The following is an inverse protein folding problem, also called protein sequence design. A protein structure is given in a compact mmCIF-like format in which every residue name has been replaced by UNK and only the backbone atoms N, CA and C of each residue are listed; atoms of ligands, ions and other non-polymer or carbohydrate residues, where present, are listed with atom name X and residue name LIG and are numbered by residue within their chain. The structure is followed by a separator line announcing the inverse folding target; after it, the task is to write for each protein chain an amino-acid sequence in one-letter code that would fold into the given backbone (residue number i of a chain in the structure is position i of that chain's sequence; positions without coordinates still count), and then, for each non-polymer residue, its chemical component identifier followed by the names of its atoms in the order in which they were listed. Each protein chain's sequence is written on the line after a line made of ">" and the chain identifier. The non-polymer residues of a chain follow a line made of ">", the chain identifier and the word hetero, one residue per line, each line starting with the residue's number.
data_IF_684547639572
#
_entry.id   IF_684547639572
#
_cell.length_a   1.000
_cell.length_b   1.000
_cell.length_c   1.000
_cell.angle_alpha   90.00
_cell.angle_beta   90.00
_cell.angle_gamma   90.00
#
_symmetry.space_group_name_H-M   'P 1'
#
loop_
_entity.id
_entity.type
_entity.pdbx_description
1 polymer ?
#
# COMPACT_ATOMS: atom_id res chain seq x y z
N UNK A 1 -2.25 -10.14 -20.94
CA UNK A 1 -3.20 -9.83 -20.19
C UNK A 1 -2.95 -9.05 -18.87
N UNK A 2 -3.93 -8.60 -18.78
CA UNK A 2 -4.63 -7.59 -17.69
C UNK A 2 -3.88 -7.76 -16.55
N UNK A 3 -3.50 -6.63 -15.18
CA UNK A 3 -2.89 -7.10 -14.17
C UNK A 3 -3.84 -7.15 -13.10
N UNK A 4 -4.34 -8.43 -12.44
CA UNK A 4 -5.49 -8.51 -11.88
C UNK A 4 -5.23 -7.24 -10.86
N UNK A 5 -4.74 -6.80 -10.13
CA UNK A 5 -3.96 -5.64 -9.59
C UNK A 5 -4.74 -4.18 -9.68
N UNK A 6 -4.78 -4.12 -11.08
CA UNK A 6 -5.53 -2.61 -11.90
C UNK A 6 -6.96 -3.49 -12.41
N UNK A 7 -7.59 -4.72 -12.56
CA UNK A 7 -8.66 -4.78 -12.51
C UNK A 7 -9.49 -4.95 -11.40
N UNK A 8 -8.72 -5.39 -10.01
CA UNK A 8 -9.61 -4.35 -8.61
C UNK A 8 -9.87 -3.05 -8.35
N UNK A 9 -8.90 -2.37 -8.20
CA UNK A 9 -8.86 -1.23 -8.63
C UNK A 9 -9.23 -0.29 -9.54
N UNK A 10 -9.76 -0.88 -10.57
CA UNK A 10 -10.98 -0.30 -11.58
C UNK A 10 -12.36 -0.44 -10.90
N UNK A 11 -12.75 -1.96 -10.67
CA UNK A 11 -13.63 -2.72 -9.92
C UNK A 11 -13.70 -1.62 -8.63
N UNK A 12 -13.37 -1.45 -7.74
CA UNK A 12 -13.18 -0.58 -6.82
C UNK A 12 -13.63 0.94 -6.92
N UNK A 13 -12.53 1.58 -8.10
CA UNK A 13 -13.53 3.09 -8.77
C UNK A 13 -14.86 3.03 -9.38
N UNK A 14 -15.82 2.02 -9.35
CA UNK A 14 -16.99 2.25 -9.79
C UNK A 14 -18.06 1.98 -8.49
N UNK A 15 -17.15 1.40 -7.67
CA UNK A 15 -18.08 0.81 -6.50
C UNK A 15 -18.10 2.58 -5.90
N UNK A 16 -17.05 3.27 -6.13
CA UNK A 16 -16.83 5.10 -5.19
C UNK A 16 -17.71 6.13 -6.21
N UNK A 17 -17.82 5.89 -7.21
CA UNK A 17 -18.41 6.66 -8.36
C UNK A 17 -19.69 7.10 -8.64
N UNK A 18 -20.01 8.44 -7.80
CA UNK A 18 -21.34 8.75 -7.56
C UNK A 18 -22.20 8.56 -8.99
N UNK A 19 -21.37 8.76 -10.30
CA UNK A 19 -21.91 8.77 -11.47
C UNK A 19 -22.21 7.27 -12.05
N UNK A 20 -22.25 5.91 -11.48
CA UNK A 20 -22.43 4.99 -12.33
C UNK A 20 -23.60 4.34 -11.42
N UNK A 21 -24.43 3.58 -11.91
CA UNK A 21 -25.70 3.27 -11.63
C UNK A 21 -25.64 2.35 -10.40
N UNK A 22 -26.77 2.10 -9.65
CA UNK A 22 -26.31 0.83 -8.58
C UNK A 22 -26.58 -0.35 -8.73
N UNK A 23 -26.63 -0.90 -9.72
CA UNK A 23 -26.64 -2.31 -10.77
C UNK A 23 -24.91 -2.71 -11.28
N UNK A 24 -24.45 -1.53 -11.86
CA UNK A 24 -23.48 -1.40 -11.85
C UNK A 24 -22.22 -1.85 -11.16
N UNK A 25 -22.57 -0.78 -9.75
CA UNK A 25 -22.07 -0.88 -8.38
C UNK A 25 -21.66 -2.42 -8.03
N UNK A 26 -23.35 -3.10 -7.76
CA UNK A 26 -23.41 -4.34 -7.23
C UNK A 26 -23.17 -5.17 -8.43
N UNK A 27 -23.02 -4.93 -9.52
CA UNK A 27 -22.17 -6.24 -10.50
C UNK A 27 -20.38 -6.48 -10.14
N UNK A 28 -19.91 -4.80 -9.89
CA UNK A 28 -18.90 -4.44 -9.85
C UNK A 28 -18.27 -5.48 -8.04
N UNK A 29 -19.00 -5.41 -7.20
CA UNK A 29 -19.34 -6.01 -6.15
C UNK A 29 -18.90 -7.45 -6.28
N UNK A 30 -19.96 -7.72 -6.88
CA UNK A 30 -19.92 -9.50 -6.99
C UNK A 30 -18.85 -9.47 -7.92
N UNK A 31 -18.23 -8.97 -8.58
CA UNK A 31 -16.80 -9.81 -9.62
C UNK A 31 -15.63 -9.44 -8.29
N UNK A 32 -15.32 -8.14 -7.24
CA UNK A 32 -14.47 -8.23 -6.72
C UNK A 32 -14.57 -9.31 -5.88
N UNK A 33 -15.80 -9.87 -5.28
CA UNK A 33 -15.64 -11.06 -4.20
C UNK A 33 -15.54 -12.66 -5.35
N UNK A 34 -16.00 -13.02 -6.42
CA UNK A 34 -15.78 -14.26 -6.94
C UNK A 34 -14.56 -13.96 -7.49
N UNK A 35 -14.02 -13.20 -7.41
CA UNK A 35 -12.16 -13.47 -8.29
C UNK A 35 -11.18 -12.85 -6.93
N UNK A 36 -11.77 -13.06 -5.72
CA UNK A 36 -10.93 -13.07 -4.48
C UNK A 36 -10.32 -11.55 -4.34
N UNK A 37 -10.80 -10.79 -5.36
CA UNK A 37 -10.07 -9.36 -4.88
C UNK A 37 -10.62 -8.83 -3.75
N UNK A 38 -11.62 -8.96 -3.26
CA UNK A 38 -11.53 -8.26 -1.85
C UNK A 38 -10.97 -8.65 -0.91
N UNK A 39 -10.27 -9.96 -0.89
CA UNK A 39 -9.48 -10.36 0.00
C UNK A 39 -7.87 -9.56 -0.15
N UNK A 40 -7.62 -8.75 -1.19
CA UNK A 40 -6.71 -7.85 -1.53
C UNK A 40 -6.39 -6.53 -0.79
N UNK A 41 -7.69 -6.38 -0.03
CA UNK A 41 -8.04 -5.32 0.84
C UNK A 41 -7.49 -5.26 2.63
N UNK A 42 -6.23 -6.47 2.37
CA UNK A 42 -5.45 -5.90 3.58
C UNK A 42 -4.68 -5.14 2.80
N UNK A 43 -4.65 -3.75 4.08
CA UNK A 43 -3.05 -3.57 3.89
C UNK A 43 -2.10 -4.67 4.80
N UNK A 44 -1.86 -5.76 4.24
CA UNK A 44 -0.87 -6.94 4.47
C UNK A 44 -0.88 -7.25 2.93
N UNK A 45 -0.38 -6.36 2.40
CA UNK A 45 1.01 -7.14 1.17
C UNK A 45 1.88 -7.77 2.18
N UNK A 46 1.95 -8.59 2.84
CA UNK A 46 2.90 -9.59 3.12
C UNK A 46 4.28 -9.44 2.37
N UNK A 47 5.08 -7.85 2.06
CA UNK A 47 5.95 -7.83 1.77
C UNK A 47 6.74 -7.54 3.35
N UNK A 48 7.31 -8.36 3.34
CA UNK A 48 8.33 -8.37 4.63
C UNK A 48 9.13 -7.62 4.42
N UNK A 49 9.40 -6.63 4.70
CA UNK A 49 10.00 -4.84 4.06
C UNK A 49 11.36 -5.51 4.06
N UNK A 50 11.75 -5.61 2.43
CA UNK A 50 13.32 -5.88 2.30
C UNK A 50 14.26 -4.91 2.98
N UNK A 51 15.00 -5.82 3.93
CA UNK A 51 15.83 -4.87 4.64
C UNK A 51 16.70 -3.92 4.24
N UNK A 52 16.81 -4.15 3.16
CA UNK A 52 17.72 -3.25 2.18
C UNK A 52 16.81 -1.99 1.57
N UNK A 53 15.72 -1.83 1.43
CA UNK A 53 14.79 -0.76 1.19
C UNK A 53 14.69 -0.12 2.79
N UNK A 54 14.06 -0.68 3.37
CA UNK A 54 14.49 -0.16 5.27
C UNK A 54 15.03 0.51 5.57
N UNK A 55 16.75 0.20 5.10
CA UNK A 55 17.85 0.50 5.60
C UNK A 55 17.92 1.65 4.72
N UNK A 56 17.80 1.79 3.57
CA UNK A 56 18.04 2.74 2.49
C UNK A 56 16.73 4.07 2.70
N UNK A 57 15.70 3.46 3.15
CA UNK A 57 14.61 4.85 3.46
C UNK A 57 14.86 5.26 5.00
N UNK A 58 15.54 4.78 5.79
CA UNK A 58 16.32 5.39 6.93
C UNK A 58 16.92 6.12 6.38
N UNK A 59 17.95 5.55 5.77
CA UNK A 59 19.61 6.83 5.67
C UNK A 59 18.76 8.13 4.91
N UNK A 60 17.59 7.60 3.96
CA UNK A 60 17.45 8.75 3.52
C UNK A 60 16.86 9.82 4.19
N UNK A 61 15.93 9.36 5.66
CA UNK A 61 15.37 10.39 6.52
C UNK A 61 16.37 11.01 7.15
N UNK A 62 17.31 10.57 7.35
CA UNK A 62 18.11 11.23 7.87
C UNK A 62 19.26 12.39 7.65
N UNK A 63 18.86 12.06 6.21
CA UNK A 63 19.83 13.37 5.30
C UNK A 63 18.42 14.37 4.91
N UNK A 64 17.40 13.99 5.62
CA UNK A 64 16.25 14.78 4.94
C UNK A 64 16.54 16.08 6.15
N UNK A 65 16.63 17.42 5.76
CA UNK A 65 16.47 18.59 6.63
C UNK A 65 15.40 18.95 7.01
N UNK A 66 13.96 18.45 6.63
CA UNK A 66 12.56 18.66 7.91
C UNK A 66 12.66 17.49 8.53
N UNK A 67 13.41 16.50 8.99
CA UNK A 67 13.40 15.51 9.68
C UNK A 67 14.20 16.83 11.17
N UNK A 68 12.98 16.19 12.03
CA UNK A 68 14.18 17.01 13.70
C UNK A 68 15.19 16.04 13.97
N UNK A 69 15.98 16.09 14.46
CA UNK A 69 17.08 15.64 14.93
C UNK A 69 16.68 14.60 16.09
N UNK A 70 15.91 14.64 16.73
CA UNK A 70 15.65 13.79 18.10
C UNK A 70 14.94 12.58 16.97
N UNK A 71 14.11 12.81 16.12
CA UNK A 71 13.69 11.29 15.32
C UNK A 71 15.32 11.23 14.53
N UNK A 72 16.17 11.77 13.79
CA UNK A 72 17.51 11.02 13.14
C UNK A 72 17.65 10.21 14.37
N UNK A 73 17.99 10.86 15.37
CA UNK A 73 18.62 9.78 16.72
C UNK A 73 18.11 8.40 16.76
N UNK A 74 16.41 8.51 17.04
CA UNK A 74 16.11 6.71 16.71
C UNK A 74 16.21 6.37 15.40
N UNK A 75 16.02 7.10 14.54
CA UNK A 75 16.36 6.33 12.74
C UNK A 75 17.68 5.60 12.84
N UNK A 76 18.97 6.47 13.89
CA UNK A 76 20.14 5.97 13.88
C UNK A 76 20.46 4.42 14.94
N UNK A 77 19.58 4.74 15.97
CA UNK A 77 19.55 3.61 16.61
C UNK A 77 18.96 2.35 16.09
N UNK A 78 17.66 2.77 15.24
CA UNK A 78 17.34 1.64 14.65
C UNK A 78 17.99 0.93 13.24
N UNK A 79 18.95 1.59 12.82
CA UNK A 79 19.75 1.68 11.54
C UNK A 79 21.02 0.45 12.27
N UNK A 80 21.19 0.82 13.59
CA UNK A 80 22.40 -0.22 14.32
C UNK A 80 21.73 -1.31 14.80
N UNK A 81 20.78 -1.44 15.35
CA UNK A 81 20.33 -2.39 15.99
C UNK A 81 19.80 -3.27 15.16
N UNK A 82 19.27 -2.71 13.80
CA UNK A 82 19.22 -4.27 12.71
C UNK A 82 19.74 -4.53 11.89
N UNK A 83 21.11 -3.71 11.25
CA UNK A 83 21.60 -3.86 10.13
C UNK A 83 23.07 -4.12 10.28
#
# INVERSE_FOLDING_TARGET
>A
MANPANVAAGLKGTLNNPNVSDEAKHHAEHRLETQGYKSASAHDSGHTKDPENVKRGIKAALHNPNVSEQKKDELRHKLDEQF
#
